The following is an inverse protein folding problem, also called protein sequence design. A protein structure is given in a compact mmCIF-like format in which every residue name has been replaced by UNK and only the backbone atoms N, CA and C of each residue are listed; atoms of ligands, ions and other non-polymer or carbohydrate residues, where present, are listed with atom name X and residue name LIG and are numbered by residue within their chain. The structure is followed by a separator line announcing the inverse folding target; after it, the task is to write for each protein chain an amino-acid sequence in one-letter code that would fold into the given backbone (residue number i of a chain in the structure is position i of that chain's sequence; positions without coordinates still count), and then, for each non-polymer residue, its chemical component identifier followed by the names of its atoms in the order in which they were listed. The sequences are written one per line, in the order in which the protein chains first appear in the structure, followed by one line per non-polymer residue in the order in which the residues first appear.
data_IF_235169508077
#
_entry.id   IF_235169508077
#
_cell.length_a   1.000
_cell.length_b   1.000
_cell.length_c   1.000
_cell.angle_alpha   90.00
_cell.angle_beta   90.00
_cell.angle_gamma   90.00
#
_symmetry.space_group_name_H-M   'P 1'
#
loop_
_entity.id
_entity.type
_entity.pdbx_description
1 polymer ?
#
# COMPACT_ATOMS: atom_id res chain seq x y z
N UNK A 1 -43.27 24.96 -5.61
CA UNK A 1 -41.85 24.08 -6.38
C UNK A 1 -42.05 23.94 -7.55
N UNK A 2 -43.02 24.11 -8.52
CA UNK A 2 -43.13 23.83 -9.96
C UNK A 2 -43.55 24.56 -10.24
N UNK A 3 -43.78 25.96 -10.15
CA UNK A 3 -43.96 27.62 -10.19
C UNK A 3 -42.72 28.18 -10.72
N UNK A 4 -41.42 27.72 -10.32
CA UNK A 4 -40.57 28.52 -10.77
C UNK A 4 -39.74 28.36 -11.77
N UNK A 5 -39.97 27.57 -12.56
CA UNK A 5 -39.35 26.64 -13.67
C UNK A 5 -40.22 27.13 -15.12
N UNK A 6 -40.59 28.57 -15.60
CA UNK A 6 -41.32 28.60 -16.26
C UNK A 6 -40.95 30.26 -17.73
N UNK A 7 -39.37 30.70 -16.89
CA UNK A 7 -38.39 31.61 -17.95
C UNK A 7 -37.09 31.06 -18.54
N UNK A 8 -36.52 30.35 -17.60
CA UNK A 8 -35.23 30.49 -17.74
C UNK A 8 -34.33 28.96 -17.85
N UNK A 9 -35.22 28.24 -17.67
CA UNK A 9 -34.81 26.46 -17.97
C UNK A 9 -33.81 25.96 -18.29
N UNK A 10 -33.86 26.35 -19.85
CA UNK A 10 -32.91 25.36 -20.70
C UNK A 10 -31.26 25.89 -20.22
N UNK A 11 -31.16 27.37 -20.35
CA UNK A 11 -30.00 27.60 -19.64
C UNK A 11 -28.97 27.03 -18.45
N UNK A 12 -30.22 27.49 -17.25
CA UNK A 12 -29.96 27.11 -16.05
C UNK A 12 -29.51 25.81 -16.13
N UNK A 13 -30.24 24.87 -16.98
CA UNK A 13 -29.49 23.12 -16.95
C UNK A 13 -28.49 22.68 -17.85
N UNK A 14 -28.22 23.34 -18.63
CA UNK A 14 -27.19 23.67 -19.64
C UNK A 14 -25.92 23.69 -18.38
N UNK A 15 -26.02 24.82 -17.88
CA UNK A 15 -24.83 25.41 -16.48
C UNK A 15 -24.79 23.96 -15.80
N UNK A 16 -25.68 23.39 -14.94
CA UNK A 16 -25.77 22.66 -14.06
C UNK A 16 -24.83 21.43 -15.17
N UNK A 17 -25.44 20.84 -15.67
CA UNK A 17 -24.60 19.92 -16.36
C UNK A 17 -23.45 19.68 -16.95
N UNK A 18 -22.84 21.01 -16.88
CA UNK A 18 -21.69 21.29 -16.89
C UNK A 18 -20.82 21.59 -16.14
N UNK A 19 -21.19 21.90 -15.05
CA UNK A 19 -20.81 22.82 -13.67
C UNK A 19 -20.49 21.13 -12.57
N UNK A 20 -21.30 20.33 -12.69
CA UNK A 20 -21.53 19.34 -12.22
C UNK A 20 -21.77 18.00 -12.81
N UNK A 21 -20.64 18.35 -14.17
CA UNK A 21 -20.28 17.04 -15.42
C UNK A 21 -21.51 15.83 -15.17
N UNK A 22 -22.74 16.58 -15.44
CA UNK A 22 -23.91 15.36 -15.66
C UNK A 22 -24.49 15.16 -16.51
N UNK A 23 -25.64 14.32 -17.27
CA UNK A 23 -26.18 14.55 -18.03
C UNK A 23 -27.62 13.92 -17.17
N UNK A 24 -28.98 14.51 -17.72
CA UNK A 24 -30.17 14.12 -17.63
C UNK A 24 -30.89 13.24 -18.56
N UNK A 25 -31.83 12.58 -18.50
CA UNK A 25 -32.53 11.77 -19.41
C UNK A 25 -34.05 12.04 -18.61
N UNK A 26 -34.84 11.65 -19.60
CA UNK A 26 -36.24 11.48 -19.16
C UNK A 26 -36.86 10.69 -19.91
N UNK A 27 -37.81 9.20 -19.59
CA UNK A 27 -38.59 8.34 -20.14
C UNK A 27 -40.30 8.49 -19.96
N UNK A 28 -41.03 8.81 -20.98
CA UNK A 28 -42.40 8.54 -20.86
C UNK A 28 -42.60 7.68 -21.37
N UNK A 29 -42.97 6.31 -20.34
CA UNK A 29 -43.46 5.29 -20.44
C UNK A 29 -44.90 4.77 -21.00
N UNK A 30 -45.53 5.55 -21.29
CA UNK A 30 -46.92 5.54 -22.04
C UNK A 30 -46.66 5.23 -23.30
N UNK A 31 -45.88 6.75 -23.95
CA UNK A 31 -45.53 6.87 -25.21
C UNK A 31 -44.48 6.22 -25.88
N UNK A 32 -43.67 5.35 -24.81
CA UNK A 32 -42.45 5.15 -25.04
C UNK A 32 -41.00 5.91 -25.73
N UNK A 33 -41.25 6.99 -24.95
CA UNK A 33 -39.97 7.88 -25.50
C UNK A 33 -39.44 8.86 -24.70
N UNK A 34 -37.83 8.69 -25.04
CA UNK A 34 -36.90 9.00 -24.42
C UNK A 34 -36.38 10.34 -24.77
N UNK A 35 -36.39 11.03 -23.88
CA UNK A 35 -35.46 12.15 -24.12
C UNK A 35 -34.06 12.56 -23.00
N UNK A 36 -32.69 13.06 -23.96
CA UNK A 36 -31.23 12.99 -23.74
C UNK A 36 -31.11 14.85 -23.58
N UNK A 37 -30.61 15.24 -22.48
CA UNK A 37 -29.89 16.07 -22.45
C UNK A 37 -28.27 15.82 -23.46
N UNK A 38 -28.16 17.02 -23.73
CA UNK A 38 -26.52 17.17 -24.33
C UNK A 38 -25.70 16.78 -23.33
N UNK A 39 -25.44 16.54 -22.05
CA UNK A 39 -24.93 16.60 -20.96
C UNK A 39 -24.79 14.53 -21.17
N UNK A 40 -26.25 14.05 -20.87
CA UNK A 40 -26.34 12.95 -20.88
C UNK A 40 -25.51 12.23 -22.56
N UNK A 41 -25.81 12.31 -23.96
CA UNK A 41 -24.88 12.49 -25.13
C UNK A 41 -23.74 12.38 -24.12
N UNK A 42 -23.13 13.22 -24.00
CA UNK A 42 -21.81 13.39 -23.58
C UNK A 42 -21.15 12.31 -22.74
N UNK A 43 -21.78 12.14 -21.90
CA UNK A 43 -21.73 11.07 -21.29
C UNK A 43 -21.48 9.58 -21.75
N UNK A 44 -22.43 9.40 -22.64
CA UNK A 44 -22.50 8.43 -23.51
C UNK A 44 -21.37 8.04 -24.59
N UNK A 45 -20.87 9.59 -25.02
CA UNK A 45 -19.67 9.45 -26.02
C UNK A 45 -20.48 9.34 -27.46
N UNK A 46 -22.13 9.78 -27.20
CA UNK A 46 -22.90 9.92 -28.60
C UNK A 46 -22.78 11.32 -28.98
N UNK A 47 -22.53 11.72 -29.94
CA UNK A 47 -23.02 13.01 -30.66
C UNK A 47 -24.71 13.25 -31.04
N UNK A 48 -25.31 14.22 -30.61
CA UNK A 48 -26.46 14.27 -30.75
C UNK A 48 -26.87 14.58 -32.19
N UNK A 49 -28.17 13.64 -32.21
CA UNK A 49 -28.48 13.54 -33.64
C UNK A 49 -27.77 12.51 -34.30
N UNK A 50 -27.00 11.88 -33.85
CA UNK A 50 -26.56 10.44 -34.37
C UNK A 50 -27.75 9.43 -33.96
N UNK A 51 -28.06 9.39 -32.92
CA UNK A 51 -28.99 7.96 -32.84
C UNK A 51 -29.91 8.85 -31.87
N UNK A 52 -31.42 8.66 -32.35
CA UNK A 52 -32.35 8.80 -31.26
C UNK A 52 -32.42 8.20 -30.01
N UNK A 53 -32.92 9.07 -28.94
CA UNK A 53 -32.79 8.84 -27.82
C UNK A 53 -33.75 7.41 -27.25
N UNK A 54 -33.01 6.25 -27.14
CA UNK A 54 -33.85 4.93 -26.54
C UNK A 54 -33.53 3.96 -25.90
N UNK A 55 -33.60 3.28 -24.90
CA UNK A 55 -33.10 2.42 -24.20
C UNK A 55 -32.42 1.25 -24.78
N UNK A 56 -33.01 0.75 -25.91
CA UNK A 56 -31.74 0.32 -26.56
C UNK A 56 -30.69 0.94 -26.99
N UNK A 57 -30.34 1.79 -27.36
CA UNK A 57 -28.83 2.87 -27.75
C UNK A 57 -28.18 2.74 -26.48
N UNK A 58 -28.86 3.29 -25.29
CA UNK A 58 -27.85 2.70 -24.05
C UNK A 58 -27.21 1.51 -23.83
N UNK A 59 -28.17 0.56 -24.43
CA UNK A 59 -27.57 -1.03 -24.43
C UNK A 59 -26.48 -1.13 -25.48
N UNK A 60 -26.35 -0.53 -26.81
CA UNK A 60 -25.41 -0.93 -27.73
C UNK A 60 -23.88 -0.37 -27.15
N UNK A 61 -24.30 0.63 -26.36
CA UNK A 61 -23.22 1.28 -25.44
C UNK A 61 -22.72 1.07 -24.36
N UNK A 62 -23.33 0.03 -23.51
CA UNK A 62 -23.27 -0.43 -22.52
C UNK A 62 -22.00 -1.85 -22.81
N UNK A 63 -21.10 -1.26 -21.78
CA UNK A 63 -19.88 -2.85 -21.47
C UNK A 63 -20.90 -3.97 -21.46
N UNK A 64 -20.43 -4.82 -22.62
CA UNK A 64 -20.62 -6.33 -22.30
C UNK A 64 -21.60 -6.88 -21.50
N UNK A 65 -20.20 -7.24 -20.07
CA UNK A 65 -20.74 -7.57 -18.45
C UNK A 65 -21.91 -7.12 -17.84
N UNK A 66 -22.25 -6.06 -18.44
CA UNK A 66 -23.16 -4.76 -17.50
C UNK A 66 -24.92 -5.22 -18.63
N UNK A 67 -24.61 -5.60 -19.83
CA UNK A 67 -25.91 -5.37 -20.67
C UNK A 67 -26.91 -6.16 -20.12
N UNK A 68 -26.45 -7.49 -19.33
CA UNK A 68 -27.87 -8.24 -18.72
C UNK A 68 -28.74 -7.37 -17.93
N UNK A 69 -27.49 -7.08 -16.50
CA UNK A 69 -27.93 -6.01 -15.53
C UNK A 69 -28.99 -4.55 -16.07
N UNK A 70 -28.19 -4.01 -17.35
CA UNK A 70 -28.83 -3.09 -17.62
C UNK A 70 -30.09 -3.16 -18.05
N UNK A 71 -30.27 -4.62 -19.03
CA UNK A 71 -31.83 -4.80 -19.77
C UNK A 71 -32.68 -5.35 -18.81
N UNK A 72 -32.71 -5.50 -17.62
CA UNK A 72 -33.09 -5.39 -16.12
C UNK A 72 -33.98 -4.44 -15.80
N UNK A 73 -33.18 -3.02 -16.17
CA UNK A 73 -33.80 -1.84 -15.77
C UNK A 73 -35.10 -2.02 -16.35
N UNK A 74 -35.39 -2.01 -17.25
CA UNK A 74 -37.23 -1.87 -18.38
C UNK A 74 -37.54 -2.41 -17.26
N UNK A 75 -37.72 -3.63 -16.86
CA UNK A 75 -38.60 -4.34 -15.66
C UNK A 75 -38.86 -3.88 -14.68
N UNK A 76 -37.43 -3.61 -13.86
CA UNK A 76 -37.51 -2.92 -12.36
C UNK A 76 -38.28 -1.59 -12.69
N UNK A 77 -38.32 -0.48 -13.49
CA UNK A 77 -38.78 0.41 -13.27
C UNK A 77 -40.35 0.94 -13.40
N UNK A 78 -40.96 -0.55 -13.50
CA UNK A 78 -42.48 -0.72 -13.91
C UNK A 78 -42.67 -0.68 -11.98
N UNK A 79 -41.83 -1.14 -11.17
CA UNK A 79 -42.07 -1.28 -10.30
C UNK A 79 -41.58 -0.71 -8.87
N UNK A 80 -40.35 0.00 -8.99
CA UNK A 80 -39.40 0.59 -7.93
C UNK A 80 -40.22 2.24 -7.90
N UNK A 81 -39.94 2.60 -7.07
CA UNK A 81 -39.98 3.97 -6.91
C UNK A 81 -39.16 5.16 -6.95
N UNK A 82 -37.80 4.13 -6.71
CA UNK A 82 -36.47 5.02 -7.00
C UNK A 82 -35.77 3.39 -7.66
N UNK A 83 -34.45 3.79 -8.44
CA UNK A 83 -33.18 3.36 -8.97
C UNK A 83 -32.23 3.63 -8.85
N UNK A 84 -30.96 3.27 -8.24
CA UNK A 84 -29.46 3.78 -7.86
C UNK A 84 -28.63 2.74 -8.18
N UNK A 85 -27.80 2.90 -9.35
CA UNK A 85 -26.93 1.94 -10.27
C UNK A 85 -25.70 2.85 -10.31
N UNK A 86 -24.16 1.84 -10.59
CA UNK A 86 -23.31 2.20 -11.61
C UNK A 86 -23.39 1.26 -12.51
N UNK A 87 -23.07 1.45 -14.13
CA UNK A 87 -22.35 0.50 -14.88
C UNK A 87 -21.59 1.07 -15.80
N UNK A 88 -20.73 0.44 -17.05
CA UNK A 88 -19.73 0.63 -17.80
C UNK A 88 -20.36 0.79 -18.90
N UNK A 89 -20.09 2.23 -19.55
CA UNK A 89 -20.37 2.04 -20.72
C UNK A 89 -18.64 2.62 -21.68
N UNK A 90 -19.18 1.89 -23.15
CA UNK A 90 -17.53 1.93 -24.20
C UNK A 90 -17.83 3.15 -24.73
N UNK A 91 -17.39 4.00 -24.92
CA UNK A 91 -17.44 5.34 -25.82
C UNK A 91 -16.63 5.24 -26.66
N UNK A 92 -16.63 6.63 -28.47
CA UNK A 92 -15.67 5.96 -29.40
C UNK A 92 -14.29 6.20 -28.88
N UNK A 93 -13.56 5.29 -29.46
CA UNK A 93 -12.57 4.87 -29.51
C UNK A 93 -12.33 3.79 -28.37
N UNK A 94 -13.04 3.02 -27.88
CA UNK A 94 -13.18 1.49 -26.82
C UNK A 94 -12.76 1.95 -25.57
N UNK A 95 -12.82 3.68 -25.28
CA UNK A 95 -12.38 4.41 -23.83
C UNK A 95 -14.21 3.71 -22.72
N UNK A 96 -13.43 3.06 -21.89
CA UNK A 96 -14.67 2.21 -20.92
C UNK A 96 -14.77 4.02 -19.97
N UNK A 97 -16.15 4.17 -19.51
CA UNK A 97 -16.17 5.13 -18.39
C UNK A 97 -17.76 4.06 -17.72
N UNK A 98 -17.04 4.88 -16.14
CA UNK A 98 -18.47 4.01 -15.15
C UNK A 98 -19.40 5.40 -15.37
N UNK A 99 -20.76 5.19 -15.53
CA UNK A 99 -21.00 5.97 -15.38
C UNK A 99 -22.37 5.58 -14.11
N UNK A 100 -22.39 6.31 -13.03
CA UNK A 100 -23.39 6.26 -11.83
C UNK A 100 -25.09 7.18 -12.18
N UNK A 101 -25.80 6.62 -11.92
CA UNK A 101 -27.15 6.84 -12.54
C UNK A 101 -28.27 6.75 -11.26
N UNK A 102 -28.81 7.50 -10.85
CA UNK A 102 -30.08 7.78 -10.29
C UNK A 102 -31.34 8.05 -10.80
N UNK A 103 -32.55 7.15 -10.53
CA UNK A 103 -33.74 7.14 -11.56
C UNK A 103 -34.47 7.35 -10.47
N UNK A 104 -35.64 8.31 -10.71
CA UNK A 104 -36.94 8.55 -10.34
C UNK A 104 -38.23 8.34 -10.96
N UNK A 105 -38.81 7.56 -10.32
CA UNK A 105 -39.99 6.73 -10.81
C UNK A 105 -41.25 7.71 -10.43
N UNK A 106 -42.15 8.54 -11.47
CA UNK A 106 -43.72 8.91 -11.14
C UNK A 106 -44.37 8.21 -11.81
N UNK A 107 -45.04 7.60 -10.56
CA UNK A 107 -46.77 6.63 -11.18
C UNK A 107 -47.89 7.73 -11.17
N UNK A 108 -48.82 7.49 -12.04
CA UNK A 108 -50.09 7.60 -11.59
C UNK A 108 -51.21 7.33 -10.63
N UNK A 109 -52.44 7.79 -10.18
CA UNK A 109 -53.18 7.62 -9.32
C UNK A 109 -53.19 5.92 -9.20
N UNK A 110 -53.30 5.36 -9.88
CA UNK A 110 -53.60 4.03 -10.25
C UNK A 110 -52.30 2.85 -9.86
N UNK A 111 -51.32 3.80 -9.35
CA UNK A 111 -49.80 3.22 -9.10
C UNK A 111 -49.07 2.70 -10.48
N UNK A 112 -49.29 2.94 -11.39
CA UNK A 112 -48.72 2.48 -13.06
C UNK A 112 -47.55 3.70 -13.43
N UNK A 113 -46.22 3.25 -13.42
CA UNK A 113 -45.33 4.11 -14.00
C UNK A 113 -45.60 4.76 -15.13
N UNK A 114 -45.54 5.99 -15.13
CA UNK A 114 -45.82 7.14 -16.58
C UNK A 114 -44.54 7.27 -16.66
N UNK A 115 -44.23 7.88 -16.10
CA UNK A 115 -42.56 8.22 -16.93
C UNK A 115 -41.68 8.23 -15.37
N UNK A 116 -39.92 8.21 -16.11
CA UNK A 116 -38.74 8.20 -15.43
C UNK A 116 -37.49 9.50 -15.90
N UNK A 117 -37.31 9.80 -14.82
CA UNK A 117 -36.13 11.01 -14.66
C UNK A 117 -34.97 10.21 -14.34
N UNK A 118 -33.47 10.39 -15.04
CA UNK A 118 -32.73 10.03 -14.50
C UNK A 118 -31.91 10.94 -14.76
N UNK A 119 -30.90 11.26 -14.11
CA UNK A 119 -29.20 11.99 -13.15
C UNK A 119 -27.87 11.04 -13.48
N UNK A 120 -27.28 11.27 -14.57
CA UNK A 120 -26.10 10.36 -14.50
C UNK A 120 -24.95 11.23 -14.60
N UNK A 121 -23.71 10.67 -13.39
CA UNK A 121 -22.61 11.53 -13.76
C UNK A 121 -21.57 10.34 -13.98
N UNK A 122 -20.60 10.67 -14.37
CA UNK A 122 -19.00 10.01 -14.76
C UNK A 122 -18.45 9.77 -13.39
N UNK A 123 -18.44 8.80 -12.67
CA UNK A 123 -17.58 8.35 -12.02
C UNK A 123 -15.82 7.91 -12.45
N UNK A 124 -15.73 7.20 -13.31
CA UNK A 124 -14.34 7.03 -13.64
C UNK A 124 -13.21 6.93 -13.07
N UNK A 125 -12.78 8.45 -12.85
CA UNK A 125 -11.53 8.62 -11.85
C UNK A 125 -11.79 8.17 -10.82
N UNK A 126 -13.36 8.14 -9.95
CA UNK A 126 -13.00 7.41 -8.28
C UNK A 126 -12.82 5.79 -8.86
N UNK A 127 -13.64 5.26 -9.88
CA UNK A 127 -13.31 4.00 -9.66
C UNK A 127 -11.94 3.42 -10.18
N UNK A 128 -11.43 4.14 -10.79
CA UNK A 128 -10.02 3.94 -11.67
C UNK A 128 -8.90 4.06 -10.09
N UNK A 129 -9.43 5.11 -9.24
CA UNK A 129 -8.59 5.59 -8.48
C UNK A 129 -8.48 4.28 -7.33
N UNK A 130 -9.70 4.03 -7.00
CA UNK A 130 -10.45 2.91 -6.07
C UNK A 130 -9.82 1.04 -6.70
N UNK A 131 -9.84 1.41 -7.64
CA UNK A 131 -9.25 -0.02 -8.50
C UNK A 131 -7.34 -0.02 -8.62
N UNK A 132 -6.62 1.26 -8.81
CA UNK A 132 -5.41 1.59 -8.11
C UNK A 132 -4.83 1.00 -6.88
N UNK A 133 -5.99 1.75 -6.08
CA UNK A 133 -5.45 1.58 -4.74
C UNK A 133 -5.79 -0.23 -3.98
N UNK A 134 -6.71 -0.78 -4.71
CA UNK A 134 -7.07 -2.46 -4.60
C UNK A 134 -6.00 -3.19 -5.25
N UNK A 135 -4.99 -2.59 -6.35
CA UNK A 135 -4.20 -3.23 -7.28
C UNK A 135 -2.55 -3.35 -6.64
N UNK A 136 -2.79 -1.80 -5.65
CA UNK A 136 -1.49 -1.06 -4.73
C UNK A 136 -1.56 -2.75 -3.64
N UNK A 137 -2.59 -2.32 -2.70
CA UNK A 137 -3.07 -3.23 -1.39
C UNK A 137 -2.64 -5.33 -2.05
N UNK A 138 -3.25 -5.34 -3.56
CA UNK A 138 -3.00 -7.04 -3.46
C UNK A 138 -1.31 -6.86 -4.16
N UNK A 139 -0.87 -5.95 -4.63
CA UNK A 139 0.45 -6.09 -4.09
C UNK A 139 1.32 -6.13 -3.38
N UNK A 140 1.19 -5.25 -2.38
CA UNK A 140 1.35 -5.10 -1.56
C UNK A 140 1.78 -6.17 -0.42
N UNK A 141 0.40 -6.71 -0.49
CA UNK A 141 0.13 -7.99 0.60
C UNK A 141 0.70 -9.30 -0.36
N UNK A 142 1.35 -9.10 -1.46
CA UNK A 142 1.83 -10.17 -2.42
C UNK A 142 3.36 -10.41 -1.94
N UNK A 143 4.23 -9.16 -1.78
CA UNK A 143 5.70 -9.22 -1.69
C UNK A 143 5.63 -9.41 -0.31
N UNK A 144 4.93 -8.73 0.58
CA UNK A 144 4.81 -9.25 1.97
C UNK A 144 5.07 -10.34 1.93
N UNK A 145 3.80 -11.42 1.24
CA UNK A 145 4.00 -12.96 1.51
C UNK A 145 5.09 -13.09 1.12
N UNK A 146 5.75 -13.01 -0.08
CA UNK A 146 7.27 -13.09 -0.60
C UNK A 146 7.75 -12.98 0.20
N UNK A 147 8.38 -11.87 0.79
CA UNK A 147 9.63 -11.56 1.69
C UNK A 147 9.66 -12.70 3.07
N UNK A 148 7.89 -13.00 3.05
CA UNK A 148 8.00 -13.55 4.45
C UNK A 148 8.24 -12.88 6.12
N UNK A 149 7.77 -11.57 5.37
CA UNK A 149 7.80 -10.16 6.48
C UNK A 149 6.47 -10.43 6.71
N UNK A 150 6.62 -9.93 8.26
CA UNK A 150 5.24 -9.08 9.31
C UNK A 150 5.43 -8.29 9.23
N UNK A 151 4.31 -7.31 8.76
CA UNK A 151 4.38 -5.67 8.68
C UNK A 151 3.28 -5.43 10.24
N UNK A 152 4.06 -4.55 11.13
CA UNK A 152 3.46 -3.94 12.40
C UNK A 152 3.18 -2.74 12.32
N UNK A 153 1.73 -2.26 12.63
CA UNK A 153 2.03 -0.95 12.75
C UNK A 153 1.35 -0.49 13.99
N UNK A 154 2.26 0.37 14.73
CA UNK A 154 1.97 0.99 15.72
C UNK A 154 1.28 2.60 16.08
N UNK A 155 1.01 2.61 16.96
CA UNK A 155 0.39 4.29 17.52
C UNK A 155 1.47 5.46 17.69
N UNK A 156 1.15 6.07 17.84
CA UNK A 156 2.34 7.02 18.45
C UNK A 156 3.38 6.82 19.77
N UNK A 157 2.57 5.97 20.59
CA UNK A 157 2.72 5.48 22.02
C UNK A 157 3.93 4.14 21.70
N UNK A 158 3.76 3.26 20.67
CA UNK A 158 4.12 2.57 20.78
C UNK A 158 3.20 0.95 20.20
N UNK A 159 1.89 1.42 20.71
CA UNK A 159 1.15 0.10 21.04
C UNK A 159 0.73 -0.28 19.29
N UNK A 160 1.13 -1.40 19.30
CA UNK A 160 0.66 -2.27 17.89
C UNK A 160 -0.94 -2.38 17.53
N UNK A 161 -1.52 -1.48 16.33
CA UNK A 161 -2.91 -1.96 16.27
C UNK A 161 -3.30 -2.31 15.00
N UNK A 162 -2.31 -2.71 14.31
CA UNK A 162 -2.29 -3.61 13.08
C UNK A 162 -1.05 -4.38 12.75
N UNK A 163 -1.25 -6.05 12.29
CA UNK A 163 -1.03 -6.67 12.18
C UNK A 163 -0.52 -7.12 10.53
N UNK A 164 0.19 -7.53 9.74
CA UNK A 164 -0.20 -8.06 8.64
C UNK A 164 1.22 -9.13 8.65
N UNK A 165 0.20 -10.64 7.77
CA UNK A 165 0.89 -11.64 7.74
C UNK A 165 1.25 -12.30 9.04
N UNK A 166 0.83 -12.28 10.13
CA UNK A 166 1.21 -12.77 11.40
C UNK A 166 -0.08 -13.28 12.08
N UNK A 167 0.34 -14.97 12.28
CA UNK A 167 -0.46 -15.62 12.57
C UNK A 167 -1.52 -15.71 14.21
N UNK A 168 -1.12 -15.28 14.74
CA UNK A 168 -1.19 -14.24 16.10
C UNK A 168 -1.47 -12.72 16.57
N UNK A 169 -2.07 -12.30 14.80
CA UNK A 169 -1.93 -10.60 14.95
C UNK A 169 -2.75 -10.31 15.80
N UNK A 170 -4.50 -10.85 15.50
CA UNK A 170 -5.42 -10.58 16.96
C UNK A 170 -4.93 -10.32 18.30
N UNK A 171 -4.27 -11.46 18.80
CA UNK A 171 -3.77 -11.64 19.96
C UNK A 171 -3.13 -10.42 20.80
N UNK A 172 -2.13 -10.24 19.64
CA UNK A 172 -1.31 -9.30 19.62
C UNK A 172 -1.88 -7.59 19.97
N UNK A 173 -2.41 -7.44 18.86
CA UNK A 173 -3.07 -6.14 18.90
C UNK A 173 -4.15 -5.98 20.14
N UNK A 174 -5.02 -6.57 20.51
CA UNK A 174 -5.95 -6.68 21.54
C UNK A 174 -4.89 -6.39 22.81
N UNK A 175 -3.31 -6.28 22.96
CA UNK A 175 -2.70 -6.45 24.17
C UNK A 175 -2.09 -4.86 24.11
N UNK A 176 -1.91 -4.08 25.38
CA UNK A 176 -0.95 -3.16 25.20
C UNK A 176 0.01 -3.54 25.53
N UNK A 177 0.47 -4.25 25.57
CA UNK A 177 2.32 -4.90 25.79
C UNK A 177 1.95 -6.13 25.06
N UNK A 178 0.97 -6.64 24.46
CA UNK A 178 1.31 -7.65 23.29
C UNK A 178 2.32 -8.13 23.07
N UNK A 179 2.82 -7.27 22.12
CA UNK A 179 4.37 -7.70 21.51
C UNK A 179 5.52 -7.83 21.98
N UNK A 180 5.38 -7.09 23.43
CA UNK A 180 6.78 -7.52 23.71
C UNK A 180 6.53 -9.17 24.54
N UNK A 181 5.33 -9.70 24.63
CA UNK A 181 5.12 -11.01 24.85
C UNK A 181 5.59 -11.97 23.93
N UNK A 182 6.05 -11.63 23.13
CA UNK A 182 6.56 -12.10 21.55
C UNK A 182 7.73 -12.18 21.61
N UNK A 183 8.45 -11.92 22.22
CA UNK A 183 9.89 -11.33 22.55
C UNK A 183 10.38 -12.09 23.74
N UNK A 184 11.09 -13.03 23.65
CA UNK A 184 12.15 -13.83 24.20
C UNK A 184 12.48 -12.88 25.07
N UNK A 185 12.46 -13.38 26.98
CA UNK A 185 12.62 -12.66 27.98
C UNK A 185 14.06 -12.10 27.91
N UNK A 186 14.79 -12.52 28.10
CA UNK A 186 16.46 -12.24 27.89
C UNK A 186 16.48 -10.70 26.31
N UNK A 187 15.55 -10.52 25.56
CA UNK A 187 15.52 -9.48 25.07
C UNK A 187 15.00 -8.64 24.94
N UNK A 188 13.82 -8.91 26.05
CA UNK A 188 12.81 -7.71 26.47
C UNK A 188 13.73 -6.65 26.82
N UNK A 189 14.43 -6.62 27.80
CA UNK A 189 14.90 -5.02 28.39
C UNK A 189 15.70 -4.46 27.18
N UNK A 190 16.52 -5.01 26.56
CA UNK A 190 17.38 -4.85 25.55
C UNK A 190 15.92 -3.96 24.20
N UNK A 191 15.10 -4.73 24.27
CA UNK A 191 14.42 -3.77 22.84
C UNK A 191 13.33 -2.95 23.18
N UNK A 192 13.17 -3.17 24.62
CA UNK A 192 12.64 -1.88 25.35
C UNK A 192 13.53 -0.37 24.96
N UNK A 193 14.38 -0.36 25.90
CA UNK A 193 15.73 1.05 25.17
C UNK A 193 15.59 1.13 23.80
N UNK A 194 15.63 0.26 23.27
CA UNK A 194 15.99 0.40 21.62
C UNK A 194 14.41 1.26 21.48
N UNK A 195 13.01 0.83 21.68
CA UNK A 195 11.92 1.52 21.27
C UNK A 195 11.78 2.79 22.12
N UNK A 196 11.93 2.93 23.25
CA UNK A 196 12.27 4.53 24.03
C UNK A 196 13.35 5.54 23.47
N UNK A 197 14.55 4.95 23.09
CA UNK A 197 15.17 5.91 22.11
C UNK A 197 14.86 6.35 20.92
N UNK A 198 14.12 5.56 20.31
CA UNK A 198 13.72 5.52 19.09
C UNK A 198 12.22 6.56 19.33
N UNK A 199 11.71 6.06 19.57
CA UNK A 199 10.62 7.48 20.64
C UNK A 199 10.88 8.80 20.73
N UNK A 200 12.05 8.87 22.00
CA UNK A 200 12.55 10.40 21.98
C UNK A 200 13.01 11.32 21.07
N UNK A 201 13.87 9.91 19.79
CA UNK A 201 15.09 10.69 19.37
C UNK A 201 14.22 11.23 18.24
N UNK A 202 12.97 10.49 17.60
CA UNK A 202 11.90 10.41 16.48
C UNK A 202 12.70 10.01 15.76
N UNK A 203 13.23 8.80 15.68
CA UNK A 203 14.30 7.76 14.35
C UNK A 203 13.89 6.61 14.16
N UNK A 204 14.17 6.01 12.67
CA UNK A 204 14.39 4.84 13.04
C UNK A 204 15.19 3.73 13.52
N UNK A 205 14.74 2.47 13.94
CA UNK A 205 15.56 1.55 14.98
C UNK A 205 16.04 0.44 13.68
N UNK A 206 16.54 -0.59 14.09
CA UNK A 206 17.17 -2.14 13.62
C UNK A 206 17.87 -2.84 14.45
N UNK A 207 17.21 -4.04 14.52
CA UNK A 207 17.22 -4.74 15.59
C UNK A 207 16.88 -6.36 15.53
N UNK A 208 18.20 -7.24 16.24
CA UNK A 208 17.85 -8.24 15.97
C UNK A 208 17.67 -9.22 17.32
N UNK A 209 16.28 -9.92 17.13
CA UNK A 209 15.87 -9.93 18.47
C UNK A 209 15.14 -11.70 18.13
N UNK A 210 14.63 -12.32 19.55
CA UNK A 210 14.10 -13.94 18.89
C UNK A 210 12.60 -13.21 19.27
N UNK A 211 11.87 -13.77 18.71
CA UNK A 211 10.50 -13.94 18.49
C UNK A 211 9.89 -15.23 18.95
N UNK A 212 9.05 -15.39 20.54
CA UNK A 212 8.69 -16.83 20.67
C UNK A 212 7.60 -17.58 19.74
N UNK A 213 7.25 -18.78 19.41
CA UNK A 213 6.24 -19.28 18.22
C UNK A 213 5.05 -19.81 18.83
N UNK A 214 4.01 -20.12 18.63
CA UNK A 214 3.07 -20.90 19.66
C UNK A 214 3.23 -22.00 20.54
N UNK A 215 3.94 -22.90 19.76
CA UNK A 215 4.83 -24.00 20.08
C UNK A 215 6.05 -23.62 21.42
N UNK A 216 6.15 -22.69 21.89
CA UNK A 216 7.41 -22.23 22.58
C UNK A 216 8.74 -22.18 22.38
N UNK A 217 9.04 -22.33 20.78
CA UNK A 217 10.12 -22.60 20.86
C UNK A 217 10.05 -21.00 20.27
N UNK A 218 11.75 -20.29 19.85
CA UNK A 218 11.87 -19.11 19.11
C UNK A 218 12.50 -19.35 17.56
N UNK A 219 12.26 -18.20 17.32
CA UNK A 219 13.27 -17.43 15.74
C UNK A 219 14.08 -16.64 15.75
N UNK A 220 14.85 -16.03 15.38
CA UNK A 220 15.48 -15.01 14.98
C UNK A 220 14.64 -14.34 14.15
N UNK A 221 14.52 -13.13 14.70
CA UNK A 221 14.04 -11.69 13.78
C UNK A 221 14.77 -10.64 13.37
N UNK A 222 15.04 -9.70 12.45
CA UNK A 222 15.33 -8.69 12.37
C UNK A 222 14.25 -7.78 11.92
N UNK A 223 13.99 -6.71 13.00
CA UNK A 223 12.95 -6.01 13.10
C UNK A 223 13.48 -4.47 12.70
N UNK A 224 12.60 -3.91 11.75
CA UNK A 224 13.43 -2.40 11.18
C UNK A 224 11.94 -1.43 11.51
N UNK A 225 12.08 -0.75 12.28
CA UNK A 225 10.94 0.82 12.81
C UNK A 225 11.23 1.85 12.14
N UNK A 226 10.07 2.77 11.14
CA UNK A 226 10.41 3.83 11.31
C UNK A 226 9.26 4.76 12.06
N UNK A 227 9.28 6.40 12.43
CA UNK A 227 8.57 7.23 12.88
C UNK A 227 8.05 7.65 11.31
N UNK A 228 6.51 8.06 10.97
CA UNK A 228 5.81 8.33 10.12
C UNK A 228 5.69 10.16 11.34
N UNK A 229 6.19 10.73 10.62
CA UNK A 229 5.63 12.40 11.13
C UNK A 229 4.58 12.97 10.60
N UNK A 230 3.99 13.46 11.77
CA UNK A 230 2.66 14.53 11.50
C UNK A 230 3.26 15.90 10.61
N UNK A 231 2.86 16.92 10.18
CA UNK A 231 3.33 18.18 9.57
C UNK A 231 4.18 18.57 10.40
N UNK A 232 3.44 19.12 11.86
CA UNK A 232 4.05 19.47 13.09
C UNK A 232 5.41 18.97 13.90
N UNK A 233 5.65 17.44 12.84
CA UNK A 233 7.38 17.00 13.28
C UNK A 233 6.95 15.99 14.70
N UNK A 234 5.40 15.97 15.02
CA UNK A 234 4.87 15.08 15.85
C UNK A 234 4.88 13.15 15.28
N UNK A 235 5.13 12.29 16.02
CA UNK A 235 5.37 10.70 15.78
C UNK A 235 3.45 10.76 15.39
N UNK A 236 3.18 10.37 14.35
CA UNK A 236 1.81 10.19 14.15
C UNK A 236 1.88 8.69 14.31
N UNK A 237 2.79 7.60 13.21
CA UNK A 237 2.60 6.43 13.79
C UNK A 237 3.63 5.89 13.61
N UNK A 238 4.03 4.44 14.03
CA UNK A 238 4.76 3.51 13.68
C UNK A 238 4.91 2.44 12.93
N UNK A 239 5.57 2.45 12.10
CA UNK A 239 5.76 1.47 10.82
C UNK A 239 7.27 0.69 10.74
N UNK A 240 7.13 -0.89 10.70
CA UNK A 240 7.95 -1.59 10.57
C UNK A 240 7.72 -2.76 10.01
N UNK A 241 8.53 -3.64 9.76
CA UNK A 241 9.00 -4.90 8.97
C UNK A 241 10.04 -5.72 10.12
N UNK A 242 9.28 -7.46 10.21
CA UNK A 242 9.93 -8.09 11.08
C UNK A 242 10.07 -9.36 10.16
N UNK A 243 11.37 -9.64 9.57
CA UNK A 243 11.92 -10.72 8.81
C UNK A 243 12.62 -12.00 9.33
N UNK A 244 12.43 -13.20 9.27
CA UNK A 244 12.92 -14.35 9.70
C UNK A 244 14.67 -14.33 9.43
N UNK A 245 15.69 -14.20 10.45
CA UNK A 245 16.98 -14.53 10.56
C UNK A 245 17.16 -15.74 10.55
N UNK A 246 18.23 -16.33 9.15
CA UNK A 246 18.70 -17.81 9.49
C UNK A 246 19.81 -17.35 11.33
N UNK A 247 19.56 -18.45 11.68
CA UNK A 247 20.04 -18.96 13.01
C UNK A 247 21.91 -18.62 12.97
N UNK A 248 22.58 -19.11 11.60
CA UNK A 248 24.14 -19.04 11.52
C UNK A 248 24.52 -17.34 11.45
N UNK A 249 23.46 -16.24 10.61
CA UNK A 249 23.36 -15.18 10.56
C UNK A 249 23.28 -14.55 11.66
N UNK A 250 22.63 -15.01 12.62
CA UNK A 250 21.77 -14.36 14.12
C UNK A 250 23.02 -14.52 14.91
N UNK A 251 23.99 -15.71 14.95
CA UNK A 251 24.95 -16.42 15.59
C UNK A 251 26.36 -15.57 15.33
N UNK A 252 26.26 -14.77 14.09
CA UNK A 252 27.11 -14.15 14.01
C UNK A 252 27.18 -12.79 14.33
N UNK A 253 25.90 -12.47 14.69
CA UNK A 253 25.93 -11.69 15.05
C UNK A 253 25.79 -10.27 14.68
N UNK A 254 24.78 -9.35 14.44
CA UNK A 254 24.82 -8.08 13.81
C UNK A 254 25.97 -7.21 13.89
N UNK A 255 27.58 -7.64 13.68
CA UNK A 255 28.29 -6.86 14.33
C UNK A 255 29.31 -6.89 13.10
N UNK A 256 28.93 -5.89 12.27
CA UNK A 256 29.91 -5.66 10.98
C UNK A 256 31.22 -5.51 11.56
N UNK A 257 32.12 -5.85 10.61
CA UNK A 257 33.88 -5.18 10.88
C UNK A 257 33.48 -3.71 10.39
N UNK A 258 34.33 -3.00 11.35
CA UNK A 258 34.86 -1.51 10.78
C UNK A 258 36.03 -1.50 10.49
N UNK A 259 35.75 -0.25 9.58
CA UNK A 259 37.61 -0.06 8.61
C UNK A 259 38.34 -0.25 9.68
N UNK A 260 38.33 0.12 10.84
CA UNK A 260 39.48 0.00 11.68
C UNK A 260 39.64 -1.20 12.00
N UNK A 261 38.66 -2.39 12.58
CA UNK A 261 39.05 -3.46 12.59
C UNK A 261 39.72 -4.56 11.16
N UNK A 262 39.26 -4.27 10.11
CA UNK A 262 39.57 -4.19 8.89
C UNK A 262 41.23 -4.03 8.64
N UNK A 263 41.33 -2.63 9.12
CA UNK A 263 43.02 -2.45 8.91
C UNK A 263 43.70 -3.11 9.79
N UNK A 264 43.61 -3.21 11.17
CA UNK A 264 43.96 -3.99 12.04
C UNK A 264 44.25 -5.67 11.64
N UNK A 265 43.30 -6.67 11.16
CA UNK A 265 43.19 -7.39 10.91
C UNK A 265 44.50 -7.98 9.72
N UNK A 266 44.54 -6.84 9.08
CA UNK A 266 45.13 -6.53 7.59
C UNK A 266 47.00 -6.44 8.26
N UNK A 267 46.82 -5.52 9.40
CA UNK A 267 48.28 -5.76 9.81
C UNK A 267 49.02 -6.67 10.65
N UNK A 268 48.30 -7.29 11.54
CA UNK A 268 48.10 -8.89 11.93
C UNK A 268 48.56 -9.23 11.22
N UNK A 269 48.46 -9.76 9.93
CA UNK A 269 48.78 -10.83 8.39
C UNK A 269 49.73 -9.88 7.65
N UNK A 270 50.01 -9.08 7.63
CA UNK A 270 50.94 -7.78 6.92
C UNK A 270 50.79 -8.18 5.18
N UNK A 271 49.25 -8.02 5.25
CA UNK A 271 48.77 -7.76 4.40
C UNK A 271 48.49 -6.34 3.73
N UNK A 272 49.19 -6.26 2.52
CA UNK A 272 48.56 -4.99 1.61
C UNK A 272 47.02 -5.25 1.19
N UNK A 273 46.79 -3.73 0.65
CA UNK A 273 45.91 -3.73 0.10
C UNK A 273 45.07 -4.32 -1.30
N UNK A 274 45.82 -4.95 -1.58
CA UNK A 274 46.23 -5.78 -2.75
C UNK A 274 45.99 -7.04 -2.04
N UNK A 275 46.40 -7.12 -1.11
CA UNK A 275 46.36 -9.01 -1.28
C UNK A 275 45.17 -8.93 -0.04
N UNK A 276 44.79 -8.36 0.04
CA UNK A 276 42.95 -8.79 0.98
C UNK A 276 42.24 -8.12 -0.28
N UNK A 277 42.63 -7.39 -1.31
CA UNK A 277 41.63 -7.60 -2.51
C UNK A 277 41.55 -8.75 -2.99
N UNK A 278 42.55 -9.51 -3.09
CA UNK A 278 42.83 -10.57 -3.70
C UNK A 278 41.98 -12.09 -3.01
N UNK A 279 42.51 -11.65 -2.08
CA UNK A 279 42.11 -12.51 -1.28
C UNK A 279 40.43 -12.79 -1.03
N UNK A 280 40.05 -11.55 -0.87
CA UNK A 280 38.44 -11.64 -0.47
C UNK A 280 37.69 -11.47 -1.97
N UNK A 281 38.46 -11.39 -3.42
CA UNK A 281 37.62 -11.49 -4.64
C UNK A 281 36.82 -9.85 -5.09
N UNK A 282 37.51 -9.16 -3.98
CA UNK A 282 37.01 -7.79 -4.55
C UNK A 282 38.10 -6.79 -5.23
N UNK A 283 38.02 -5.18 -5.07
CA UNK A 283 38.91 -4.23 -5.77
C UNK A 283 39.59 -3.68 -4.73
N UNK A 284 40.26 -2.93 -5.01
CA UNK A 284 41.84 -1.78 -4.18
C UNK A 284 41.02 -0.92 -3.50
N UNK A 285 39.85 -0.24 -4.64
CA UNK A 285 39.13 0.46 -4.28
C UNK A 285 37.80 0.26 -3.17
N UNK A 286 37.50 -0.79 -3.16
CA UNK A 286 36.40 -1.61 -2.06
C UNK A 286 36.89 -1.40 -0.90
N UNK A 287 37.88 -2.24 -0.64
CA UNK A 287 38.97 -2.04 0.36
C UNK A 287 39.15 -0.84 1.06
N UNK A 288 39.93 0.47 0.37
CA UNK A 288 39.90 1.21 0.80
C UNK A 288 38.99 1.78 1.17
N UNK A 289 37.87 2.22 0.33
CA UNK A 289 36.45 2.97 0.64
C UNK A 289 35.98 2.54 2.26
N UNK A 290 36.00 0.95 2.17
CA UNK A 290 35.66 0.67 3.34
C UNK A 290 36.53 1.06 4.95
N UNK A 291 37.73 0.69 4.62
CA UNK A 291 38.78 1.05 5.53
C UNK A 291 38.57 2.52 5.87
N UNK A 292 38.01 4.02 5.21
CA UNK A 292 37.87 5.06 5.83
C UNK A 292 36.70 5.35 6.55
N UNK A 293 35.82 4.05 6.29
CA UNK A 293 34.75 4.13 7.28
C UNK A 293 34.94 4.34 8.73
N UNK A 294 34.92 5.30 9.51
CA UNK A 294 35.15 5.30 11.14
C UNK A 294 34.32 4.74 11.80
N UNK A 295 33.35 3.76 11.34
CA UNK A 295 32.20 3.35 11.95
C UNK A 295 32.09 1.59 11.31
N UNK A 296 30.72 1.31 11.72
CA UNK A 296 29.87 -0.20 10.63
C UNK A 296 29.43 0.73 9.28
N UNK A 297 29.34 0.75 8.43
CA UNK A 297 28.67 0.98 7.48
C UNK A 297 26.92 0.76 7.06
N UNK A 298 26.29 1.73 7.13
CA UNK A 298 24.91 1.94 7.58
C UNK A 298 24.18 1.38 6.34
N UNK A 299 24.66 0.80 5.20
CA UNK A 299 24.31 -0.08 4.33
C UNK A 299 24.63 -1.34 4.02
N UNK A 300 24.37 -2.70 3.51
CA UNK A 300 24.56 -4.01 3.24
C UNK A 300 25.65 -3.98 2.00
N UNK A 301 26.94 -3.15 2.26
CA UNK A 301 27.87 -3.06 1.31
C UNK A 301 28.01 -4.99 1.19
N UNK A 302 27.83 -5.58 0.09
CA UNK A 302 28.20 -6.93 -0.57
C UNK A 302 29.83 -7.30 -0.43
N UNK A 303 30.72 -6.69 -0.17
CA UNK A 303 32.04 -7.12 -0.01
C UNK A 303 32.39 -7.23 1.21
N UNK A 304 31.60 -6.63 2.49
CA UNK A 304 31.65 -7.05 3.65
C UNK A 304 31.93 -8.55 3.68
N UNK A 305 30.81 -9.63 3.96
CA UNK A 305 30.91 -10.89 4.16
C UNK A 305 32.23 -11.46 3.63
N UNK A 306 32.63 -11.11 1.96
CA UNK A 306 33.76 -11.52 1.79
C UNK A 306 34.99 -11.20 2.46
N UNK A 307 35.38 -10.10 2.55
CA UNK A 307 36.24 -9.59 3.44
C UNK A 307 36.67 -9.98 4.82
N UNK A 308 35.77 -10.16 5.52
CA UNK A 308 35.71 -10.94 7.02
C UNK A 308 36.16 -12.55 6.42
N UNK A 309 35.43 -13.25 5.54
CA UNK A 309 35.40 -14.56 5.62
C UNK A 309 36.71 -14.77 5.41
N UNK A 310 37.63 -13.65 4.21
CA UNK A 310 39.00 -13.77 3.51
C UNK A 310 39.76 -13.87 4.91
N UNK A 311 39.55 -12.45 6.00
CA UNK A 311 40.33 -12.52 6.78
C UNK A 311 40.50 -14.02 8.06
N UNK A 312 39.29 -14.64 8.22
CA UNK A 312 38.85 -15.64 8.75
C UNK A 312 39.36 -16.60 8.33
N UNK A 313 39.86 -17.25 7.34
CA UNK A 313 40.23 -17.88 7.04
C UNK A 313 42.04 -18.17 6.85
N UNK A 314 42.28 -16.60 6.77
CA UNK A 314 43.82 -16.45 7.18
C UNK A 314 44.08 -16.37 8.89
N UNK A 315 43.58 -16.68 9.28
CA UNK A 315 43.62 -16.65 10.77
C UNK A 315 43.48 -15.76 11.83
N UNK A 316 42.53 -14.73 11.46
CA UNK A 316 42.15 -13.81 12.27
C UNK A 316 40.70 -13.97 12.40
N UNK A 317 40.46 -13.44 14.19
CA UNK A 317 39.08 -14.02 14.98
C UNK A 317 39.10 -12.13 15.01
N UNK A 318 37.87 -12.23 14.97
CA UNK A 318 36.78 -10.91 15.31
C UNK A 318 36.38 -10.68 16.95
N UNK A 319 36.71 -9.88 17.88
CA UNK A 319 36.08 -9.53 18.74
C UNK A 319 35.01 -8.66 19.22
N UNK A 320 34.13 -8.76 19.53
CA UNK A 320 32.65 -8.31 19.46
C UNK A 320 32.24 -8.31 20.95
N UNK A 321 32.81 -7.84 21.99
CA UNK A 321 31.92 -7.59 23.76
C UNK A 321 31.10 -7.26 23.69
N UNK A 322 29.89 -7.65 24.48
CA UNK A 322 28.80 -7.06 25.11
C UNK A 322 29.25 -5.55 25.80
N UNK A 323 30.32 -5.40 26.56
CA UNK A 323 31.11 -3.62 26.79
C UNK A 323 32.78 -4.07 26.49
N UNK A 324 33.05 -2.93 25.76
CA UNK A 324 34.38 -2.82 25.35
C UNK A 324 34.56 -2.10 24.29
N UNK A 325 35.91 -1.64 23.47
CA UNK A 325 36.08 -1.89 22.16
C UNK A 325 36.34 -2.86 21.75
N UNK A 326 35.56 -3.05 20.04
CA UNK A 326 35.31 -4.37 19.24
C UNK A 326 36.88 -4.60 18.82
N UNK A 327 37.57 -5.75 18.60
CA UNK A 327 39.09 -6.08 18.51
C UNK A 327 39.50 -7.14 17.35
N UNK A 328 40.47 -7.16 16.87
CA UNK A 328 40.97 -8.43 16.16
C UNK A 328 42.04 -9.29 16.89
N UNK A 329 42.09 -10.79 17.16
CA UNK A 329 43.35 -11.47 17.36
C UNK A 329 43.70 -12.00 15.97
N UNK A 330 44.81 -12.71 16.25
CA UNK A 330 44.92 -13.92 15.78
C UNK A 330 44.27 -15.26 16.24
N UNK A 331 44.27 -16.37 15.17
CA UNK A 331 43.15 -17.78 15.86
C UNK A 331 44.86 -18.56 16.24
#
# INVERSE_FOLDING_TARGET
MLDLLKGGTEESFGVIERELRCGLWSWDLRANEMHWSRGYYDLLGIEPGMVAPSFAAILQVTHPDDRSAQAEVERVIQKASTIRRKFRVIRRGGNIAWIYCQIIIFVDPEGVAERAIGICTDITAREDQLNQLRIADERYRALIKAAGAVVWIAKSDGRIHELVNCDRGSQVVASESGWLQLIHPDDQEKIIRVHDAARREKRGYDVVHRIIQPDGSFKWKRSTGQPVLDDGGNIKEWLGISVDLDRNTARSGAHRITGAQIRAARGLLRWSVVDLAQAAGTTRATIRRLEELDGAPSHNDPALPLIETALARAGVEFLFPEAGKPGVRPR
#
